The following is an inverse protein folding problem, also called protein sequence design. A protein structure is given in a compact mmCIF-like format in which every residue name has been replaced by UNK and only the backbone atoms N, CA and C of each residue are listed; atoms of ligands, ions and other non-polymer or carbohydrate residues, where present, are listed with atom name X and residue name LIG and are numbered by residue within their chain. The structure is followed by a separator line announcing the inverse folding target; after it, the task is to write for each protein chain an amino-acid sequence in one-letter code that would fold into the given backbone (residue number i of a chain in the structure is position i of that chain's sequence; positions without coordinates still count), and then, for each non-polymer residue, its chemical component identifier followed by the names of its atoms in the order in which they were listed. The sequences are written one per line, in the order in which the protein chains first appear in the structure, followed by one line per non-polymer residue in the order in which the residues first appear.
data_IF_194427667295
#
_entry.id   IF_194427667295
#
_cell.length_a   1.000
_cell.length_b   1.000
_cell.length_c   1.000
_cell.angle_alpha   90.00
_cell.angle_beta   90.00
_cell.angle_gamma   90.00
#
_symmetry.space_group_name_H-M   'P 1'
#
loop_
_entity.id
_entity.type
_entity.pdbx_description
1 polymer ?
#
# COMPACT_ATOMS: atom_id res chain seq x y z
N UNK A 1 9.87 -8.01 -24.54
CA UNK A 1 9.99 -9.36 -23.64
C UNK A 1 9.86 -10.61 -24.13
N UNK A 2 8.31 -10.82 -24.65
CA UNK A 2 8.01 -11.94 -24.99
C UNK A 2 8.98 -12.94 -26.63
N UNK A 3 8.79 -11.72 -27.12
CA UNK A 3 10.06 -11.70 -28.05
C UNK A 3 11.03 -12.20 -28.25
N UNK A 4 11.75 -11.62 -27.08
CA UNK A 4 13.39 -11.87 -27.12
C UNK A 4 13.24 -13.48 -26.18
N UNK A 5 12.19 -13.60 -25.40
CA UNK A 5 11.94 -14.67 -24.77
C UNK A 5 11.97 -15.95 -26.01
N UNK A 6 11.13 -15.98 -26.86
CA UNK A 6 11.09 -17.01 -28.38
C UNK A 6 12.15 -17.25 -29.08
N UNK A 7 13.29 -15.55 -29.01
CA UNK A 7 14.02 -15.60 -29.71
C UNK A 7 15.70 -16.27 -28.93
N UNK A 8 15.86 -16.27 -27.94
CA UNK A 8 16.38 -17.25 -27.07
C UNK A 8 16.61 -18.77 -27.38
N UNK A 9 17.68 -19.15 -27.41
CA UNK A 9 18.28 -20.66 -27.58
C UNK A 9 18.08 -21.57 -26.04
N UNK A 10 17.10 -22.38 -26.36
CA UNK A 10 16.83 -23.23 -24.57
C UNK A 10 18.57 -23.92 -24.24
N UNK A 11 19.06 -23.55 -23.14
CA UNK A 11 20.13 -24.03 -22.39
C UNK A 11 21.20 -23.33 -22.64
N UNK A 12 21.32 -22.53 -23.90
CA UNK A 12 22.54 -21.55 -23.78
C UNK A 12 22.40 -20.59 -23.14
N UNK A 13 22.60 -19.80 -22.03
CA UNK A 13 23.05 -18.57 -21.39
C UNK A 13 23.93 -18.00 -21.47
N UNK A 14 24.09 -16.89 -22.44
CA UNK A 14 25.83 -16.46 -22.35
C UNK A 14 26.25 -16.23 -21.02
N UNK A 15 27.62 -16.33 -20.73
CA UNK A 15 28.60 -16.38 -19.49
C UNK A 15 28.26 -15.19 -18.35
N UNK A 16 28.50 -14.01 -19.02
CA UNK A 16 27.35 -12.85 -18.20
C UNK A 16 25.89 -12.93 -17.74
N UNK A 17 25.37 -13.74 -18.67
CA UNK A 17 23.94 -13.86 -17.87
C UNK A 17 23.57 -15.49 -16.31
N UNK A 18 24.63 -16.15 -17.24
CA UNK A 18 24.56 -17.14 -15.71
C UNK A 18 25.03 -16.48 -14.51
N UNK A 19 26.48 -15.33 -14.27
CA UNK A 19 26.68 -14.99 -13.23
C UNK A 19 25.89 -13.96 -12.79
N UNK A 20 25.43 -13.09 -14.02
CA UNK A 20 23.95 -12.07 -13.27
C UNK A 20 22.34 -12.59 -12.42
N UNK A 21 22.81 -14.09 -12.86
CA UNK A 21 21.62 -14.99 -12.40
C UNK A 21 21.63 -15.43 -11.21
N UNK A 22 22.92 -16.38 -10.82
CA UNK A 22 23.20 -16.77 -9.50
C UNK A 22 24.01 -15.55 -8.47
N UNK A 23 24.45 -14.17 -8.95
CA UNK A 23 24.36 -12.90 -8.38
C UNK A 23 22.35 -12.85 -7.73
N UNK A 24 21.90 -12.71 -8.62
CA UNK A 24 20.44 -12.52 -8.36
C UNK A 24 19.37 -13.39 -7.27
N UNK A 25 19.77 -14.57 -7.81
CA UNK A 25 19.36 -15.54 -6.52
C UNK A 25 20.03 -15.41 -4.98
N UNK A 26 21.68 -15.04 -4.70
CA UNK A 26 21.98 -14.79 -3.61
C UNK A 26 21.86 -13.61 -2.87
N UNK A 27 21.34 -11.97 -4.07
CA UNK A 27 20.83 -11.25 -3.24
C UNK A 27 19.74 -11.18 -2.13
N UNK A 28 19.72 -10.32 -1.47
CA UNK A 28 18.74 -10.48 -0.59
C UNK A 28 17.65 -9.31 -0.98
N UNK A 29 16.44 -9.70 -1.07
CA UNK A 29 15.20 -8.59 -1.96
C UNK A 29 14.26 -8.53 -0.90
N UNK A 30 14.48 -6.90 -0.42
CA UNK A 30 13.39 -6.73 0.62
C UNK A 30 11.71 -6.82 0.16
N UNK A 31 11.09 -7.08 0.85
CA UNK A 31 9.68 -7.12 1.05
C UNK A 31 8.58 -5.91 1.33
N UNK A 32 9.31 -5.31 2.07
CA UNK A 32 9.11 -4.07 2.38
C UNK A 32 9.62 -2.91 2.39
N UNK A 33 9.44 -1.53 2.58
CA UNK A 33 10.21 -0.62 2.77
C UNK A 33 11.27 -0.54 3.59
N UNK A 34 10.99 -0.71 4.50
CA UNK A 34 11.04 -0.90 6.23
C UNK A 34 12.41 -2.16 6.03
N UNK A 35 12.60 -2.78 5.56
CA UNK A 35 13.63 -3.73 5.72
C UNK A 35 14.81 -2.90 4.61
N UNK A 36 14.55 -2.65 3.85
CA UNK A 36 15.53 -1.18 2.94
C UNK A 36 16.66 -0.24 4.03
N UNK A 37 17.67 -0.79 4.08
CA UNK A 37 18.20 0.17 5.05
C UNK A 37 19.00 1.20 5.00
N UNK A 38 19.49 1.39 3.33
CA UNK A 38 19.79 2.56 2.60
C UNK A 38 18.92 3.17 1.41
N UNK A 39 18.15 3.67 1.50
CA UNK A 39 17.26 4.02 0.83
C UNK A 39 17.60 4.87 0.13
N UNK A 40 18.43 6.08 1.13
CA UNK A 40 18.86 7.35 0.38
C UNK A 40 20.51 7.33 -0.53
N UNK A 41 20.91 6.38 -0.13
CA UNK A 41 22.05 6.08 -1.20
C UNK A 41 21.51 5.36 -2.35
N UNK A 42 20.44 4.47 -2.55
CA UNK A 42 19.69 4.20 -3.57
C UNK A 42 19.53 5.45 -4.22
N UNK A 43 19.24 6.47 -3.89
CA UNK A 43 18.52 7.45 -4.08
C UNK A 43 19.54 8.08 -5.32
N UNK A 44 20.48 8.31 -4.47
CA UNK A 44 22.03 9.19 -4.90
C UNK A 44 21.92 8.32 -5.73
N UNK A 45 22.46 7.32 -5.81
CA UNK A 45 23.23 6.48 -7.15
C UNK A 45 22.18 6.35 -8.40
N UNK A 46 20.99 5.87 -8.08
CA UNK A 46 20.02 6.48 -9.05
C UNK A 46 20.30 7.75 -10.06
N UNK A 47 20.39 8.93 -8.93
CA UNK A 47 20.37 10.50 -9.72
C UNK A 47 21.55 10.57 -10.31
N UNK A 48 22.75 9.95 -9.94
CA UNK A 48 24.19 9.83 -10.34
C UNK A 48 24.33 9.65 -11.70
N UNK A 49 23.55 8.11 -11.49
CA UNK A 49 23.52 7.42 -13.10
C UNK A 49 24.41 5.98 -12.66
N UNK A 50 24.57 5.89 -11.36
CA UNK A 50 26.06 4.98 -10.91
C UNK A 50 25.08 3.77 -10.83
N UNK A 51 23.92 3.68 -10.35
CA UNK A 51 22.93 2.25 -10.58
C UNK A 51 21.77 2.84 -11.83
N UNK A 52 21.43 1.21 -12.76
CA UNK A 52 20.18 1.77 -13.08
C UNK A 52 18.83 0.71 -12.42
N UNK A 53 17.55 1.08 -12.72
CA UNK A 53 17.07 0.45 -11.79
C UNK A 53 16.77 -1.21 -12.19
N UNK A 54 17.81 -1.65 -12.63
CA UNK A 54 18.07 -3.37 -12.92
C UNK A 54 18.80 -3.62 -11.39
N UNK A 55 19.51 -2.83 -11.02
CA UNK A 55 20.63 -3.19 -9.59
C UNK A 55 19.67 -2.96 -8.34
N UNK A 56 18.24 -1.95 -8.00
CA UNK A 56 17.49 -1.95 -7.13
C UNK A 56 16.49 -3.05 -7.23
N UNK A 57 16.93 -4.28 -6.65
CA UNK A 57 15.46 -5.06 -7.06
C UNK A 57 14.37 -5.34 -6.74
N UNK A 58 14.46 -3.98 -5.09
CA UNK A 58 12.90 -4.11 -4.65
C UNK A 58 12.20 -3.14 -5.30
N UNK A 59 12.63 -2.37 -6.10
CA UNK A 59 11.80 -1.64 -6.79
C UNK A 59 10.58 -2.25 -7.84
N UNK A 60 10.77 -3.49 -8.39
CA UNK A 60 10.11 -4.29 -9.09
C UNK A 60 9.20 -5.17 -8.42
N UNK A 61 9.69 -5.28 -7.43
CA UNK A 61 8.52 -6.01 -5.99
C UNK A 61 7.60 -5.24 -5.68
N UNK A 62 7.97 -4.27 -5.32
CA UNK A 62 7.00 -3.05 -4.97
C UNK A 62 6.17 -2.05 -5.88
N UNK A 63 6.66 -2.47 -6.81
CA UNK A 63 6.00 -1.54 -7.98
C UNK A 63 5.97 -0.14 -8.22
N UNK A 64 7.57 0.16 -7.73
CA UNK A 64 8.09 1.70 -7.58
C UNK A 64 8.19 2.46 -8.93
N UNK A 65 8.28 3.90 -9.34
CA UNK A 65 8.77 4.01 -10.59
C UNK A 65 10.27 3.79 -10.60
N UNK A 66 10.61 4.18 -11.67
CA UNK A 66 12.16 4.11 -12.15
C UNK A 66 13.04 5.24 -11.18
N UNK A 67 12.71 6.38 -10.81
CA UNK A 67 12.90 7.25 -10.01
C UNK A 67 13.11 7.19 -8.80
N UNK A 68 12.59 5.69 -8.02
CA UNK A 68 11.86 5.66 -6.45
C UNK A 68 10.71 6.46 -6.57
N UNK A 69 9.97 7.44 -7.37
CA UNK A 69 9.83 8.65 -6.84
C UNK A 69 7.92 8.26 -6.55
N UNK A 70 7.71 7.16 -5.45
CA UNK A 70 6.41 6.67 -5.57
C UNK A 70 5.53 5.91 -6.29
N UNK A 71 4.67 5.15 -5.94
CA UNK A 71 4.69 3.85 -7.42
C UNK A 71 3.98 3.99 -8.63
N UNK A 72 4.00 2.98 -9.53
CA UNK A 72 3.91 2.95 -10.87
C UNK A 72 3.08 2.23 -10.97
N UNK A 73 1.89 3.02 -12.00
CA UNK A 73 0.58 1.93 -11.88
C UNK A 73 0.42 1.53 -12.89
N UNK A 74 1.66 1.28 -14.20
CA UNK A 74 1.24 0.35 -14.65
C UNK A 74 3.08 -0.30 -14.96
N UNK A 75 3.47 -0.99 -13.69
CA UNK A 75 4.96 -2.04 -14.20
C UNK A 75 4.59 -2.48 -15.50
N UNK A 76 5.02 -1.90 -16.30
CA UNK A 76 5.33 -2.49 -17.63
C UNK A 76 4.48 -3.43 -18.39
N UNK A 77 3.39 -2.33 -19.34
CA UNK A 77 2.68 -2.72 -20.22
C UNK A 77 3.95 -2.20 -21.46
N UNK A 78 4.41 -3.47 -22.59
CA UNK A 78 5.45 -3.03 -23.41
C UNK A 78 5.28 -1.73 -24.30
N UNK A 79 5.52 -0.67 -24.01
CA UNK A 79 5.98 0.52 -24.97
C UNK A 79 4.37 1.02 -25.89
N UNK A 80 3.93 1.56 -25.66
CA UNK A 80 2.94 2.22 -26.45
C UNK A 80 3.21 3.82 -26.04
N UNK A 81 4.40 4.42 -27.18
CA UNK A 81 4.40 5.84 -27.74
C UNK A 81 2.75 6.44 -27.84
N UNK A 82 2.44 7.33 -27.29
CA UNK A 82 1.36 7.95 -27.52
C UNK A 82 1.07 9.35 -26.64
N UNK A 83 1.19 10.40 -27.59
CA UNK A 83 0.67 11.97 -27.53
C UNK A 83 -0.42 11.98 -26.57
N UNK A 84 -0.61 12.70 -25.76
CA UNK A 84 -1.92 12.68 -24.94
C UNK A 84 -1.42 14.26 -24.30
N UNK A 85 -1.99 14.91 -24.60
CA UNK A 85 -2.39 16.38 -23.36
C UNK A 85 -3.05 16.42 -22.61
N UNK A 86 -3.41 17.31 -21.72
CA UNK A 86 -4.60 17.88 -21.02
C UNK A 86 -4.59 17.22 -19.66
N UNK A 87 -4.94 17.62 -18.63
CA UNK A 87 -4.65 18.74 -18.18
C UNK A 87 -3.75 19.06 -17.04
N UNK A 88 -4.33 20.54 -16.49
CA UNK A 88 -3.95 21.55 -15.94
C UNK A 88 -4.65 20.90 -14.28
N UNK A 89 -3.33 20.43 -13.66
CA UNK A 89 -3.65 20.21 -12.00
C UNK A 89 -3.27 21.93 -11.35
N UNK A 90 -4.24 22.41 -10.55
CA UNK A 90 -3.69 23.49 -9.88
C UNK A 90 -3.69 23.17 -8.80
N UNK A 91 -2.71 23.90 -8.81
CA UNK A 91 -2.13 23.93 -6.62
C UNK A 91 -3.19 24.63 -6.13
N UNK A 92 -3.83 24.05 -5.11
CA UNK A 92 -4.30 24.68 -4.19
C UNK A 92 -3.55 24.28 -2.54
N UNK A 93 -2.57 24.89 -2.16
CA UNK A 93 -1.84 25.01 -1.41
C UNK A 93 -2.90 26.09 -0.16
N UNK A 94 -3.05 24.80 0.89
CA UNK A 94 -4.03 25.13 2.02
C UNK A 94 -3.25 24.15 3.40
N UNK A 95 -1.84 24.79 3.51
CA UNK A 95 -1.08 24.60 4.23
C UNK A 95 -1.83 24.98 5.97
N UNK A 96 -2.65 24.01 6.52
CA UNK A 96 -2.57 24.73 8.05
C UNK A 96 -3.17 23.57 9.07
N UNK A 97 -2.49 23.74 9.98
CA UNK A 97 -2.82 22.41 11.28
C UNK A 97 -2.66 21.25 11.30
N UNK A 98 -1.42 20.81 12.11
CA UNK A 98 -1.38 20.01 12.75
C UNK A 98 -2.48 19.07 14.09
N UNK A 99 -2.31 18.02 13.47
CA UNK A 99 -2.53 17.11 14.87
C UNK A 99 -2.15 15.44 14.61
N UNK A 100 -1.04 14.94 14.93
CA UNK A 100 -0.76 13.63 15.35
C UNK A 100 -2.19 12.70 15.71
N UNK A 101 -2.80 11.65 14.84
CA UNK A 101 -3.42 11.01 14.75
C UNK A 101 -3.64 10.03 14.07
N UNK A 102 -2.57 8.79 14.46
CA UNK A 102 -2.33 7.33 13.34
C UNK A 102 -4.08 7.22 12.86
N UNK A 103 -3.20 7.07 11.08
CA UNK A 103 -4.13 6.88 10.19
C UNK A 103 -5.33 5.63 10.11
N UNK A 104 -6.26 5.69 11.03
CA UNK A 104 -7.36 4.71 10.89
C UNK A 104 -8.26 4.83 9.58
N UNK A 105 -8.25 3.80 8.51
CA UNK A 105 -8.88 3.90 7.74
C UNK A 105 -10.07 3.38 8.43
N UNK A 106 -11.14 4.47 8.43
CA UNK A 106 -12.61 3.83 9.62
C UNK A 106 -13.15 2.81 7.99
N UNK A 107 -13.27 1.50 7.99
CA UNK A 107 -13.28 0.77 6.62
C UNK A 107 -14.71 0.77 6.76
N UNK A 108 -15.21 1.65 6.30
CA UNK A 108 -17.09 1.82 6.16
C UNK A 108 -17.65 2.92 6.16
N UNK A 109 -16.90 3.89 5.43
CA UNK A 109 -17.23 5.40 5.69
C UNK A 109 -17.41 5.95 3.98
N UNK A 110 -17.60 6.40 3.39
CA UNK A 110 -17.56 6.58 1.94
C UNK A 110 -17.14 8.23 2.01
N UNK A 111 -16.12 8.50 1.01
CA UNK A 111 -15.47 9.68 0.79
C UNK A 111 -16.14 10.46 0.17
N UNK A 112 -16.39 11.76 0.07
CA UNK A 112 -17.21 12.83 -0.74
C UNK A 112 -18.44 12.97 -0.19
N UNK A 113 -18.73 12.31 0.86
CA UNK A 113 -20.81 12.63 1.49
C UNK A 113 -20.83 14.13 1.43
N UNK A 114 -22.07 14.73 1.22
CA UNK A 114 -22.55 15.98 1.90
C UNK A 114 -22.43 16.09 3.31
N UNK A 115 -22.21 17.89 3.83
CA UNK A 115 -22.48 17.76 5.49
C UNK A 115 -23.79 17.20 5.87
N UNK A 116 -25.17 16.95 5.45
CA UNK A 116 -26.62 16.68 5.47
C UNK A 116 -26.84 15.35 5.94
N UNK A 117 -26.05 14.35 4.47
CA UNK A 117 -26.08 12.85 4.46
C UNK A 117 -25.18 12.29 5.88
N UNK A 118 -24.03 13.31 6.05
CA UNK A 118 -22.71 12.45 7.27
C UNK A 118 -23.70 12.98 8.36
N UNK A 119 -24.74 13.89 8.67
CA UNK A 119 -25.47 14.09 10.14
C UNK A 119 -26.68 13.16 9.85
N UNK A 120 -27.25 12.20 9.09
CA UNK A 120 -28.30 11.47 8.95
C UNK A 120 -28.11 10.07 9.34
N UNK A 121 -26.76 10.08 8.59
CA UNK A 121 -26.00 8.62 9.23
C UNK A 121 -25.39 8.58 10.46
N UNK A 122 -24.75 9.43 11.30
CA UNK A 122 -24.43 10.05 12.72
C UNK A 122 -26.16 9.68 13.34
N UNK A 123 -26.91 9.95 13.02
CA UNK A 123 -28.25 10.25 13.83
C UNK A 123 -28.80 8.66 13.24
N UNK A 124 -28.99 8.33 12.85
CA UNK A 124 -29.17 6.65 12.44
C UNK A 124 -28.62 5.52 13.25
N UNK A 125 -27.33 6.03 13.17
CA UNK A 125 -26.23 4.79 14.17
C UNK A 125 -26.27 5.06 15.85
N UNK A 126 -26.91 6.37 16.21
CA UNK A 126 -26.77 6.89 17.50
C UNK A 126 -28.42 6.24 18.01
N UNK A 127 -28.99 6.81 17.04
CA UNK A 127 -30.62 5.76 17.38
C UNK A 127 -30.76 4.46 17.58
N UNK A 128 -30.43 3.86 16.55
CA UNK A 128 -29.99 1.90 16.82
C UNK A 128 -29.09 1.60 18.09
N UNK A 129 -28.20 2.17 18.37
CA UNK A 129 -27.13 2.32 19.40
C UNK A 129 -28.25 1.94 21.00
N UNK A 130 -28.96 3.59 20.60
CA UNK A 130 -29.98 4.09 21.68
C UNK A 130 -31.27 2.85 22.23
N UNK A 131 -31.69 2.08 21.51
CA UNK A 131 -32.57 1.03 20.95
C UNK A 131 -31.82 -0.10 21.75
N UNK A 132 -30.63 -0.47 21.11
CA UNK A 132 -30.12 -1.50 21.40
C UNK A 132 -30.00 -1.61 22.92
N UNK A 133 -29.11 -0.06 23.59
CA UNK A 133 -29.27 0.22 24.80
C UNK A 133 -30.05 -0.04 25.92
N UNK A 134 -31.31 -0.30 25.22
CA UNK A 134 -32.42 -0.23 26.13
C UNK A 134 -33.34 -1.54 26.35
N UNK A 135 -32.85 -2.62 25.70
CA UNK A 135 -33.22 -4.06 25.39
C UNK A 135 -31.90 -4.62 26.21
N UNK A 136 -30.74 -4.64 26.62
CA UNK A 136 -29.68 -4.77 27.46
C UNK A 136 -29.13 -4.98 28.74
N UNK A 137 -28.97 -6.55 28.78
CA UNK A 137 -28.73 -6.71 30.00
C UNK A 137 -28.58 -6.03 31.26
N UNK A 138 -29.03 -6.00 32.44
CA UNK A 138 -28.28 -5.10 32.89
C UNK A 138 -26.89 -5.95 34.04
N UNK A 139 -25.90 -4.96 33.84
CA UNK A 139 -24.98 -5.61 34.31
C UNK A 139 -24.63 -6.83 35.51
N UNK A 140 -25.62 -6.53 36.70
CA UNK A 140 -25.64 -6.89 37.65
C UNK A 140 -26.13 -8.38 37.62
N UNK A 141 -27.53 -9.22 36.46
CA UNK A 141 -27.71 -10.12 36.34
C UNK A 141 -26.46 -10.70 34.80
N UNK A 142 -25.82 -10.11 34.54
CA UNK A 142 -24.48 -10.70 33.39
C UNK A 142 -23.48 -11.18 34.26
N UNK A 143 -23.08 -10.18 35.51
CA UNK A 143 -21.73 -10.83 36.12
C UNK A 143 -22.51 -11.93 37.19
N UNK A 144 -24.01 -12.22 37.25
CA UNK A 144 -24.45 -13.21 38.45
C UNK A 144 -24.55 -14.55 37.32
N UNK A 145 -25.11 -14.44 36.43
CA UNK A 145 -25.02 -15.66 35.48
C UNK A 145 -23.83 -16.14 35.18
N UNK A 146 -22.65 -15.29 35.00
CA UNK A 146 -20.95 -15.86 34.55
C UNK A 146 -20.88 -16.30 35.65
N UNK A 147 -20.61 -15.78 37.24
CA UNK A 147 -20.58 -16.64 37.89
C UNK A 147 -20.99 -17.88 38.78
N UNK A 148 -22.21 -18.21 38.57
CA UNK A 148 -23.07 -19.34 38.22
C UNK A 148 -22.81 -20.18 37.29
N UNK A 149 -21.83 -19.86 35.93
CA UNK A 149 -21.52 -20.11 35.01
C UNK A 149 -19.93 -21.05 35.72
N UNK A 150 -19.17 -20.48 35.99
CA UNK A 150 -18.11 -20.54 36.82
C UNK A 150 -17.90 -21.63 37.65
N UNK A 151 -19.54 -21.71 38.43
CA UNK A 151 -19.43 -22.63 39.47
C UNK A 151 -19.51 -24.17 39.19
N UNK A 152 -20.34 -23.94 37.95
CA UNK A 152 -20.98 -25.68 37.72
C UNK A 152 -19.26 -25.84 36.89
N UNK A 153 -18.78 -25.66 36.40
CA UNK A 153 -17.17 -26.39 36.10
C UNK A 153 -16.03 -26.29 37.06
#
# INVERSE_FOLDING_TARGET
MKEVASQRPVGQLTDQEKVDEEVFKNVFIPKTLDQVIDFERDMEDLKLGEKTEKDIHYCRILGLKKDLTGPEVHPDSPTQDSSGSDEEHSKDDDSDGEEEAGKRTTPGRPKGESLSVKKERKKAVKEAQAEKRKTKVKKHVKKRAEKEKKKRH
#
